data_IF_208797564369
#
_entry.id   IF_208797564369
#
_cell.length_a   1.000
_cell.length_b   1.000
_cell.length_c   1.000
_cell.angle_alpha   90.00
_cell.angle_beta   90.00
_cell.angle_gamma   90.00
#
_symmetry.space_group_name_H-M   'P 1'
#
loop_
_entity.id
_entity.type
_entity.pdbx_description
1 polymer ?
#
# COMPACT_ATOMS: atom_id res chain seq x y z
N UNK A 1 -31.56 10.11 -3.79
CA UNK A 1 -30.70 9.78 -4.68
C UNK A 1 -29.92 8.50 -3.21
N UNK A 2 -29.99 7.30 -3.58
CA UNK A 2 -29.14 6.79 -3.16
C UNK A 2 -27.45 6.31 -3.25
N UNK A 3 -27.12 7.80 -2.22
CA UNK A 3 -25.82 7.49 -2.33
C UNK A 3 -25.40 6.31 -1.81
N UNK A 4 -24.63 5.27 -2.82
CA UNK A 4 -24.44 4.27 -2.45
C UNK A 4 -23.23 3.67 -1.70
N UNK A 5 -23.30 3.69 -0.37
CA UNK A 5 -22.50 3.49 0.58
C UNK A 5 -21.92 1.86 1.07
N UNK A 6 -21.32 1.04 -0.43
CA UNK A 6 -20.85 -0.12 0.04
C UNK A 6 -20.21 0.03 0.81
N UNK A 7 -19.98 -1.22 1.59
CA UNK A 7 -18.84 -1.25 2.66
C UNK A 7 -17.34 -0.65 2.39
N UNK A 8 -16.57 -0.02 2.31
CA UNK A 8 -15.02 -0.01 2.44
C UNK A 8 -14.77 -1.33 2.92
N UNK A 9 -15.36 -1.99 4.19
CA UNK A 9 -14.99 -3.18 4.89
C UNK A 9 -15.09 -4.47 3.81
N UNK A 10 -16.16 -5.02 2.80
CA UNK A 10 -16.23 -6.02 2.07
C UNK A 10 -15.03 -5.39 0.82
N UNK A 11 -14.43 -4.42 0.75
CA UNK A 11 -13.42 -4.07 -0.12
C UNK A 11 -12.02 -5.67 -0.10
N UNK A 12 -11.40 -5.69 -0.93
CA UNK A 12 -9.84 -6.30 -0.71
C UNK A 12 -8.92 -5.86 0.08
N UNK A 13 -8.21 -6.25 0.96
CA UNK A 13 -7.23 -5.51 2.05
C UNK A 13 -6.32 -4.22 1.61
N UNK A 14 -5.98 -4.73 0.15
CA UNK A 14 -5.36 -3.83 -0.53
C UNK A 14 -5.65 -1.99 -1.03
N UNK A 15 -6.99 -2.91 -1.28
CA UNK A 15 -7.61 -1.62 -1.53
C UNK A 15 -8.28 -0.60 -0.20
N UNK A 16 -8.18 -1.10 1.42
CA UNK A 16 -9.14 -0.80 2.22
C UNK A 16 -8.06 0.29 2.42
N UNK A 17 -6.81 -0.75 2.51
CA UNK A 17 -5.28 0.24 2.91
C UNK A 17 -4.95 1.42 2.01
N UNK A 18 -5.29 1.28 0.75
CA UNK A 18 -4.97 2.40 -0.27
C UNK A 18 -5.95 3.30 -0.02
N UNK A 19 -7.13 3.47 0.83
CA UNK A 19 -8.08 4.30 1.18
C UNK A 19 -7.32 5.34 2.03
N UNK A 20 -7.24 4.29 3.40
CA UNK A 20 -6.38 4.80 4.37
C UNK A 20 -5.30 5.62 4.11
N UNK A 21 -4.19 5.72 2.86
CA UNK A 21 -3.08 6.10 3.09
C UNK A 21 -3.69 7.16 2.10
N UNK A 22 -4.79 7.00 1.45
CA UNK A 22 -4.85 8.33 0.54
C UNK A 22 -5.47 9.27 1.28
N UNK A 23 -6.58 8.85 2.66
CA UNK A 23 -6.71 9.64 3.59
C UNK A 23 -5.44 10.39 4.47
N UNK A 24 -4.74 9.76 4.59
CA UNK A 24 -3.82 10.30 5.59
C UNK A 24 -2.72 11.29 4.27
N UNK A 25 -2.40 10.84 3.49
CA UNK A 25 -1.71 11.91 2.60
C UNK A 25 -2.49 13.28 2.15
N UNK A 26 -3.91 13.18 1.99
CA UNK A 26 -4.54 14.33 1.91
C UNK A 26 -4.77 15.17 3.23
N UNK A 27 -4.94 14.19 4.26
CA UNK A 27 -5.21 15.34 5.66
C UNK A 27 -3.61 15.91 6.17
N UNK A 28 -2.68 15.46 5.62
CA UNK A 28 -1.31 16.06 5.80
C UNK A 28 -0.53 16.93 4.53
N UNK A 29 -1.56 17.54 3.90
CA UNK A 29 -1.19 18.39 2.66
C UNK A 29 -0.33 17.97 2.13
N UNK A 30 -0.29 16.50 1.87
CA UNK A 30 1.83 15.92 0.99
C UNK A 30 1.24 16.00 -0.48
N UNK A 31 2.14 17.01 -1.17
CA UNK A 31 2.10 16.93 -2.64
C UNK A 31 2.06 15.66 -3.16
N UNK A 32 0.81 15.86 -4.08
CA UNK A 32 1.03 14.81 -5.23
C UNK A 32 2.84 13.91 -5.87
N UNK A 33 3.31 14.75 -5.92
CA UNK A 33 4.35 14.13 -6.35
C UNK A 33 5.45 13.81 -5.73
N UNK A 34 5.39 14.40 -4.39
CA UNK A 34 6.29 13.67 -3.56
C UNK A 34 5.35 12.36 -2.56
N UNK A 35 4.25 12.72 -2.63
CA UNK A 35 3.63 11.31 -2.74
C UNK A 35 3.79 9.80 -3.25
N UNK A 36 4.11 10.27 -4.94
CA UNK A 36 4.40 9.25 -6.16
C UNK A 36 5.52 8.80 -5.16
N UNK A 37 6.26 9.52 -5.40
CA UNK A 37 7.89 9.09 -4.88
C UNK A 37 8.11 8.05 -3.49
N UNK A 38 7.51 8.53 -2.30
CA UNK A 38 7.55 8.12 -1.10
C UNK A 38 6.92 6.48 -1.59
N UNK A 39 5.75 6.65 -2.19
CA UNK A 39 5.17 5.49 -2.57
C UNK A 39 6.06 4.21 -2.84
N UNK A 40 6.60 4.74 -4.05
CA UNK A 40 7.61 4.34 -5.00
C UNK A 40 8.61 3.69 -4.42
N UNK A 41 9.19 4.28 -2.94
CA UNK A 41 10.38 4.20 -2.08
C UNK A 41 9.42 2.40 -1.76
N UNK A 42 7.93 2.78 -0.65
CA UNK A 42 7.97 1.78 0.14
C UNK A 42 7.70 0.57 -1.11
N UNK A 43 7.25 0.67 -2.11
CA UNK A 43 7.16 -0.08 -3.08
C UNK A 43 8.01 -1.36 -3.37
N UNK A 44 9.39 -0.49 -3.29
CA UNK A 44 11.10 -1.16 -3.84
C UNK A 44 11.50 -1.76 -2.43
N UNK A 45 10.96 -1.45 -1.40
CA UNK A 45 11.28 -1.73 -0.34
C UNK A 45 10.39 -3.11 0.48
N UNK A 46 9.27 -3.06 -0.23
CA UNK A 46 8.24 -4.59 -0.22
C UNK A 46 8.64 -5.75 -0.99
N UNK A 47 8.85 -5.47 -2.28
CA UNK A 47 9.73 -5.93 -3.41
C UNK A 47 10.63 -6.74 -2.74
N UNK A 48 11.75 -5.75 -2.38
CA UNK A 48 12.78 -6.32 -1.73
C UNK A 48 12.51 -7.64 -0.51
N UNK A 49 12.09 -6.97 0.38
CA UNK A 49 11.49 -7.78 1.55
C UNK A 49 10.57 -9.01 0.89
N UNK A 50 10.23 -8.98 -0.22
CA UNK A 50 9.17 -10.06 -0.56
C UNK A 50 10.17 -11.22 -1.38
N UNK A 51 11.48 -10.32 -2.17
CA UNK A 51 12.03 -11.51 -2.49
C UNK A 51 13.57 -12.10 -1.50
N UNK A 52 13.98 -11.32 -0.81
CA UNK A 52 14.75 -11.46 0.53
C UNK A 52 13.80 -12.81 1.24
N UNK A 53 12.89 -12.79 1.55
CA UNK A 53 11.90 -13.61 2.10
C UNK A 53 11.85 -15.46 1.48
N UNK A 54 11.92 -15.22 0.06
CA UNK A 54 12.23 -16.52 -0.77
C UNK A 54 13.42 -17.00 -0.85
N UNK A 55 14.78 -15.98 -0.17
CA UNK A 55 16.10 -16.52 -0.19
C UNK A 55 16.68 -17.73 1.10
N UNK A 56 15.29 -17.48 1.89
CA UNK A 56 15.67 -18.01 3.21
C UNK A 56 15.22 -19.52 2.76
N UNK A 57 14.33 -20.03 2.36
CA UNK A 57 13.69 -21.34 1.85
C UNK A 57 14.34 -22.04 1.34
N UNK A 58 15.84 -22.09 0.67
CA UNK A 58 17.35 -22.93 0.24
C UNK A 58 18.32 -23.71 1.85
N UNK A 59 17.72 -24.49 1.87
CA UNK A 59 18.76 -25.54 2.99
C UNK A 59 20.79 -24.88 2.25
N UNK A 60 20.77 -24.58 2.87
CA UNK A 60 22.18 -24.92 2.77
C UNK A 60 22.46 -26.34 2.33
N UNK A 61 23.54 -26.03 1.38
CA UNK A 61 23.79 -27.59 1.09
C UNK A 61 25.39 -27.99 2.16
#
# INVERSE_FOLDING_TARGET
MTQSNQPIEEAPEAVQLAVDLIYLLETNEIDPETALEAIHIVKTDLERKMTSLNQEKTPQK
#
